data_IF_365410124484
#
_entry.id   IF_365410124484
#
_cell.length_a   1.000
_cell.length_b   1.000
_cell.length_c   1.000
_cell.angle_alpha   90.00
_cell.angle_beta   90.00
_cell.angle_gamma   90.00
#
_symmetry.space_group_name_H-M   'P 1'
#
loop_
_entity.id
_entity.type
_entity.pdbx_description
1 polymer ?
#
# COMPACT_ATOMS: atom_id res chain seq x y z
N UNK A 1 2.82 -6.17 27.30
CA UNK A 1 3.54 -6.13 25.78
C UNK A 1 2.28 -5.80 24.76
N UNK A 2 2.72 -4.90 24.10
CA UNK A 2 1.40 -4.53 23.34
C UNK A 2 0.59 -5.88 22.36
N UNK A 3 -1.04 -5.86 22.20
CA UNK A 3 -1.25 -6.95 21.63
C UNK A 3 -0.61 -6.85 19.94
N UNK A 4 -0.84 -8.24 19.72
CA UNK A 4 -0.45 -8.01 18.23
C UNK A 4 -1.39 -7.24 17.15
N UNK A 5 -2.31 -7.32 17.39
CA UNK A 5 -2.84 -6.29 16.47
C UNK A 5 -2.50 -4.42 16.33
N UNK A 6 -2.02 -4.03 17.53
CA UNK A 6 -1.45 -2.65 17.93
C UNK A 6 -0.03 -3.08 16.98
N UNK A 7 0.81 -4.24 17.32
CA UNK A 7 2.08 -4.30 16.72
C UNK A 7 1.90 -3.88 14.94
N UNK A 8 0.88 -4.98 14.47
CA UNK A 8 0.56 -5.00 13.28
C UNK A 8 0.24 -3.70 13.02
N UNK A 9 -0.97 -2.72 12.69
CA UNK A 9 -1.29 -1.15 12.93
C UNK A 9 0.54 -0.43 13.09
N UNK A 10 0.64 -0.31 14.01
CA UNK A 10 2.27 0.12 13.97
C UNK A 10 3.15 0.32 13.27
N UNK A 11 3.43 -1.34 12.56
CA UNK A 11 4.21 -1.42 11.32
C UNK A 11 3.38 -1.09 10.39
N UNK A 12 2.62 -1.05 9.65
CA UNK A 12 1.99 -0.74 8.45
C UNK A 12 1.85 0.80 8.54
N UNK A 13 1.34 1.56 9.79
CA UNK A 13 1.55 3.18 10.04
C UNK A 13 3.26 3.21 9.48
N UNK A 14 3.71 2.68 10.14
CA UNK A 14 5.61 3.30 10.42
C UNK A 14 6.07 2.74 8.67
N UNK A 15 5.28 1.71 7.82
CA UNK A 15 5.89 1.41 6.42
C UNK A 15 5.44 3.13 5.72
N UNK A 16 4.19 3.23 5.75
CA UNK A 16 3.58 4.18 5.11
C UNK A 16 4.42 5.18 5.24
N UNK A 17 4.65 5.82 6.72
CA UNK A 17 5.33 7.27 7.10
C UNK A 17 6.55 6.73 6.31
N UNK A 18 7.32 5.42 6.30
CA UNK A 18 8.61 5.05 5.45
C UNK A 18 8.41 5.58 4.21
N UNK A 19 7.48 5.23 3.87
CA UNK A 19 7.15 5.19 1.88
C UNK A 19 7.35 7.19 1.39
N UNK A 20 6.28 7.63 2.52
CA UNK A 20 6.02 9.09 2.16
C UNK A 20 7.54 9.84 1.95
N UNK A 21 8.52 9.43 3.33
CA UNK A 21 9.48 10.11 3.46
C UNK A 21 10.84 9.68 2.62
N UNK A 22 10.31 8.46 2.24
CA UNK A 22 11.41 8.26 1.16
C UNK A 22 11.52 8.65 -0.37
N UNK A 23 10.02 8.57 -0.84
CA UNK A 23 9.49 9.90 -1.55
C UNK A 23 10.12 11.55 -1.74
N UNK A 24 10.26 11.91 -0.61
CA UNK A 24 10.33 13.21 -0.70
C UNK A 24 11.86 13.14 -0.82
N UNK A 25 12.68 12.21 -0.60
CA UNK A 25 13.99 11.95 -0.46
C UNK A 25 14.56 12.06 -1.87
N UNK A 26 13.46 11.06 -2.69
CA UNK A 26 13.48 10.87 -4.18
C UNK A 26 13.60 11.91 -5.08
N UNK A 27 12.40 12.80 -4.32
CA UNK A 27 12.17 13.93 -5.43
C UNK A 27 12.20 15.35 -4.56
N UNK A 28 13.13 15.36 -4.21
CA UNK A 28 13.00 16.96 -3.03
C UNK A 28 13.89 17.70 -3.96
N UNK A 29 13.08 18.98 -3.63
CA UNK A 29 13.77 20.40 -4.44
C UNK A 29 15.25 20.61 -4.08
N UNK A 30 16.07 20.12 -5.12
CA UNK A 30 17.70 20.52 -5.04
C UNK A 30 17.72 22.08 -5.15
N UNK A 31 17.41 22.65 -5.94
CA UNK A 31 17.48 24.21 -6.34
C UNK A 31 16.42 24.73 -6.63
N UNK A 32 16.43 25.81 -6.03
CA UNK A 32 14.88 26.76 -5.98
C UNK A 32 15.15 28.08 -7.18
N UNK A 33 15.51 28.03 -8.30
CA UNK A 33 16.09 29.18 -9.19
C UNK A 33 15.28 29.95 -9.35
N UNK A 34 15.09 31.28 -10.42
CA UNK A 34 14.25 32.10 -11.20
C UNK A 34 13.79 31.46 -12.55
N UNK A 35 14.30 30.55 -12.73
CA UNK A 35 14.15 29.37 -14.21
C UNK A 35 13.62 27.96 -13.44
N UNK A 36 13.40 26.78 -14.14
CA UNK A 36 12.74 25.88 -13.46
C UNK A 36 12.86 24.61 -12.57
N UNK A 37 12.68 24.82 -11.50
CA UNK A 37 12.80 24.46 -10.41
C UNK A 37 13.63 22.82 -10.66
N UNK A 38 14.76 22.27 -9.94
CA UNK A 38 15.38 21.25 -9.74
C UNK A 38 15.20 19.90 -8.88
N UNK A 39 14.52 19.16 -9.56
CA UNK A 39 13.74 18.17 -8.40
C UNK A 39 15.03 16.87 -8.38
N UNK A 40 14.66 16.18 -7.58
CA UNK A 40 15.74 14.92 -7.47
C UNK A 40 16.01 14.38 -6.46
N UNK A 41 17.06 13.12 -6.60
CA UNK A 41 18.11 12.62 -4.94
C UNK A 41 18.22 13.23 -4.31
N UNK A 42 17.76 13.58 -2.86
CA UNK A 42 18.80 14.31 -1.85
C UNK A 42 19.02 12.98 -1.04
N UNK A 43 20.48 12.57 -1.18
CA UNK A 43 21.33 11.78 -0.41
C UNK A 43 21.42 12.06 1.22
N UNK A 44 21.72 13.21 1.20
CA UNK A 44 21.70 14.08 3.07
C UNK A 44 20.80 13.52 3.37
N UNK A 45 19.40 14.22 3.09
CA UNK A 45 17.87 14.18 3.51
C UNK A 45 17.84 12.57 3.34
N UNK A 46 17.86 11.54 2.85
CA UNK A 46 17.95 10.05 2.82
C UNK A 46 19.11 9.64 4.28
N UNK A 47 20.08 10.05 3.92
CA UNK A 47 21.06 9.24 5.18
C UNK A 47 20.27 10.06 6.29
N UNK A 48 19.72 11.16 6.96
CA UNK A 48 19.31 12.00 7.90
C UNK A 48 18.07 10.98 8.25
N UNK A 49 17.33 10.10 7.57
CA UNK A 49 16.28 9.44 8.01
C UNK A 49 16.37 8.21 8.37
N UNK A 50 16.92 7.81 7.32
CA UNK A 50 17.30 6.25 6.94
C UNK A 50 18.63 5.67 7.36
N UNK A 51 19.79 6.52 7.79
CA UNK A 51 21.24 5.46 7.99
C UNK A 51 21.22 5.30 9.52
N UNK A 52 21.30 3.80 9.27
CA UNK A 52 21.96 3.17 11.01
C UNK A 52 22.25 4.18 12.25
N UNK A 53 23.59 4.82 11.76
CA UNK A 53 24.53 5.43 12.75
C UNK A 53 23.54 7.10 13.23
N UNK A 54 23.36 7.81 12.29
CA UNK A 54 22.36 9.39 12.03
C UNK A 54 21.09 9.06 13.11
N UNK A 55 19.92 7.64 12.93
CA UNK A 55 18.99 7.37 13.29
C UNK A 55 18.50 6.55 14.90
N UNK A 56 20.34 6.19 15.31
CA UNK A 56 20.63 5.24 16.04
C UNK A 56 20.07 3.98 15.89
N UNK A 57 19.69 3.46 14.77
CA UNK A 57 18.93 1.98 14.16
C UNK A 57 17.81 2.40 13.87
N UNK A 58 17.25 3.30 14.12
CA UNK A 58 15.58 3.23 13.71
C UNK A 58 15.06 3.49 12.28
N UNK A 59 16.25 4.31 11.20
CA UNK A 59 15.83 4.03 9.84
C UNK A 59 16.01 2.55 9.43
N UNK A 60 16.99 1.91 9.84
CA UNK A 60 16.88 0.17 8.74
C UNK A 60 15.42 -0.42 9.44
N UNK A 61 15.04 -0.02 11.10
CA UNK A 61 13.35 -0.48 11.52
C UNK A 61 12.37 -0.45 10.26
N UNK A 62 12.09 1.19 10.05
CA UNK A 62 11.23 1.86 9.30
C UNK A 62 11.63 1.53 8.18
N UNK A 63 12.31 1.06 7.37
CA UNK A 63 12.55 0.40 6.01
C UNK A 63 12.39 -1.19 6.07
N UNK A 64 12.46 -1.43 7.23
CA UNK A 64 11.94 -3.21 7.50
C UNK A 64 10.33 -3.21 7.22
N UNK A 65 9.91 -1.77 7.91
CA UNK A 65 8.20 -2.27 8.45
C UNK A 65 7.81 -1.59 7.07
N UNK A 66 8.15 -0.53 6.06
CA UNK A 66 8.04 -0.39 4.57
C UNK A 66 7.68 -1.68 3.79
N UNK A 67 8.81 -2.63 3.61
CA UNK A 67 8.78 -4.27 3.57
C UNK A 67 7.47 -5.01 3.80
N UNK A 68 7.87 -5.01 4.82
CA UNK A 68 6.46 -5.63 5.52
C UNK A 68 4.61 -5.17 5.27
N UNK A 69 4.55 -3.42 4.93
CA UNK A 69 3.33 -2.93 4.46
C UNK A 69 3.39 -3.32 3.12
N UNK A 70 4.77 -3.01 2.04
CA UNK A 70 4.26 -3.67 1.09
C UNK A 70 4.15 -5.16 0.83
N UNK A 71 4.41 -6.46 1.48
CA UNK A 71 4.41 -7.61 1.77
C UNK A 71 2.43 -7.35 1.91
N UNK A 72 2.09 -6.97 2.57
CA UNK A 72 0.57 -7.11 3.35
C UNK A 72 -0.04 -6.65 1.74
N UNK A 73 -0.34 -5.31 1.39
CA UNK A 73 -0.84 -4.81 0.04
C UNK A 73 -0.50 -6.07 -1.16
N UNK A 74 0.88 -6.66 -1.53
CA UNK A 74 0.97 -7.13 -2.12
C UNK A 74 0.30 -8.44 -2.35
N UNK A 75 -0.05 -9.34 -0.77
CA UNK A 75 -0.18 -10.32 -0.55
C UNK A 75 -2.15 -9.91 -0.97
N UNK A 76 -2.69 -8.80 -0.43
CA UNK A 76 -4.18 -8.17 -0.71
C UNK A 76 -4.60 -8.62 -2.20
N UNK A 77 -3.56 -8.16 -2.81
CA UNK A 77 -3.43 -8.13 -4.44
C UNK A 77 -3.68 -9.44 -5.00
N UNK A 78 -2.92 -10.40 -4.74
CA UNK A 78 -3.06 -12.08 -4.75
C UNK A 78 -4.03 -12.68 -4.07
N UNK A 79 -4.67 -12.14 -3.07
CA UNK A 79 -6.05 -12.31 -2.82
C UNK A 79 -7.46 -12.24 -3.68
N UNK A 80 -7.12 -11.15 -3.76
CA UNK A 80 -8.48 -10.40 -4.61
C UNK A 80 -8.68 -10.75 -6.03
N UNK A 81 -7.44 -11.30 -6.57
CA UNK A 81 -7.13 -11.43 -7.73
C UNK A 81 -8.64 -12.42 -8.55
N UNK A 82 -9.31 -13.40 -7.81
CA UNK A 82 -10.36 -13.86 -8.23
C UNK A 82 -11.74 -13.16 -8.42
N UNK A 83 -11.82 -12.06 -7.65
CA UNK A 83 -12.67 -10.68 -7.82
C UNK A 83 -12.72 -10.15 -9.23
N UNK A 84 -11.68 -9.81 -10.10
CA UNK A 84 -11.37 -9.44 -10.99
C UNK A 84 -11.37 -10.56 -12.32
N UNK A 85 -10.86 -11.35 -12.12
CA UNK A 85 -10.88 -12.60 -12.95
C UNK A 85 -12.55 -12.77 -13.47
N UNK A 86 -13.48 -12.46 -13.00
CA UNK A 86 -14.92 -12.54 -13.38
C UNK A 86 -15.45 -11.60 -14.24
N UNK A 87 -16.50 -12.22 -15.24
CA UNK A 87 -16.62 -11.08 -16.28
C UNK A 87 -17.03 -9.91 -15.85
N UNK A 88 -18.36 -10.25 -14.64
CA UNK A 88 -19.11 -8.94 -14.26
C UNK A 88 -18.54 -7.54 -13.69
N UNK A 89 -16.86 -7.85 -13.44
CA UNK A 89 -16.44 -6.77 -13.13
C UNK A 89 -15.37 -6.17 -14.45
N UNK A 90 -16.01 -4.81 -14.54
CA UNK A 90 -15.52 -4.05 -15.76
C UNK A 90 -14.51 -2.86 -14.83
N UNK A 91 -13.58 -2.54 -15.82
CA UNK A 91 -13.19 -1.27 -15.22
C UNK A 91 -13.07 0.20 -16.14
N UNK A 92 -15.29 -0.18 -16.47
CA UNK A 92 -15.78 0.80 -17.21
C UNK A 92 -15.22 2.79 -17.32
N UNK A 93 -14.60 2.88 -18.33
CA UNK A 93 -14.29 4.51 -18.28
C UNK A 93 -15.00 4.75 -19.70
N UNK A 94 -16.12 4.09 -20.41
CA UNK A 94 -16.51 4.34 -21.54
C UNK A 94 -15.90 4.69 -23.35
N UNK A 95 -14.27 3.43 -22.75
CA UNK A 95 -13.73 3.14 -24.35
C UNK A 95 -13.86 1.50 -23.81
N UNK A 96 -14.80 0.87 -24.80
CA UNK A 96 -14.45 -0.72 -24.06
C UNK A 96 -12.91 -1.38 -24.51
N UNK A 97 -12.71 -0.69 -25.32
CA UNK A 97 -11.09 -1.48 -26.00
C UNK A 97 -9.80 -1.25 -24.48
N UNK A 98 -10.09 0.35 -24.19
CA UNK A 98 -9.01 0.03 -23.70
C UNK A 98 -9.42 -0.45 -21.77
N UNK A 99 -10.76 -0.25 -21.92
CA UNK A 99 -11.58 -0.88 -20.22
C UNK A 99 -10.73 -2.70 -20.32
N UNK A 100 -10.92 -3.31 -21.30
CA UNK A 100 -10.15 -4.52 -21.70
C UNK A 100 -8.77 -4.36 -21.79
N UNK A 101 -8.16 -3.34 -22.13
CA UNK A 101 -6.66 -3.77 -22.27
C UNK A 101 -6.31 -3.18 -20.68
N UNK A 102 -7.23 -2.44 -19.88
CA UNK A 102 -6.69 -2.28 -18.78
C UNK A 102 -7.17 -3.46 -17.41
N UNK A 103 -8.19 -4.25 -18.03
CA UNK A 103 -8.31 -5.00 -17.28
C UNK A 103 -7.43 -6.31 -17.08
N UNK A 104 -6.95 -6.26 -18.64
CA UNK A 104 -5.93 -7.24 -19.12
C UNK A 104 -4.62 -7.24 -18.16
N UNK A 105 -4.11 -5.88 -18.23
CA UNK A 105 -2.78 -5.32 -17.94
C UNK A 105 -2.77 -5.76 -15.95
N UNK A 106 -4.45 -5.11 -15.92
CA UNK A 106 -4.49 -5.66 -13.74
C UNK A 106 -4.65 -7.18 -14.17
N UNK A 107 -4.94 -7.65 -14.13
CA UNK A 107 -4.92 -9.64 -14.03
C UNK A 107 -3.45 -9.89 -14.40
N UNK A 108 -2.70 -9.06 -15.58
CA UNK A 108 -1.26 -9.86 -15.66
C UNK A 108 -0.35 -9.31 -14.21
N UNK A 109 -0.57 -8.14 -13.48
CA UNK A 109 -0.30 -7.77 -12.59
C UNK A 109 -0.61 -8.95 -10.93
N UNK A 110 -1.96 -9.21 -11.00
CA UNK A 110 -2.18 -10.35 -9.94
C UNK A 110 -1.73 -11.53 -10.26
N UNK A 111 -1.13 -11.89 -11.74
CA UNK A 111 -0.63 -13.27 -11.87
C UNK A 111 0.51 -13.34 -11.23
N UNK A 112 1.07 -12.16 -11.99
CA UNK A 112 2.69 -12.27 -11.05
C UNK A 112 2.78 -11.93 -9.61
N UNK A 113 1.89 -11.22 -8.74
CA UNK A 113 1.74 -11.43 -7.35
C UNK A 113 1.69 -12.96 -7.05
N UNK A 114 0.92 -13.85 -7.74
CA UNK A 114 0.38 -14.42 -7.33
C UNK A 114 1.83 -16.14 -7.25
N UNK A 115 2.89 -15.40 -8.23
CA UNK A 115 3.98 -16.34 -8.51
C UNK A 115 5.10 -16.25 -7.18
N UNK A 116 5.19 -15.02 -6.55
CA UNK A 116 5.92 -14.57 -5.82
C UNK A 116 5.71 -15.51 -4.02
N UNK A 117 6.34 -16.43 -3.62
CA UNK A 117 6.36 -17.45 -2.58
C UNK A 117 6.62 -16.59 -1.85
N UNK A 118 5.16 -16.37 -0.90
CA UNK A 118 4.59 -15.26 0.60
C UNK A 118 5.38 -16.57 1.39
N UNK A 119 6.64 -15.74 2.33
CA UNK A 119 6.82 -16.59 3.64
C UNK A 119 6.30 -16.00 5.19
N UNK A 120 5.01 -15.52 5.31
CA UNK A 120 4.35 -15.03 6.29
C UNK A 120 3.76 -15.88 6.67
N UNK A 121 3.13 -16.11 7.62
CA UNK A 121 2.10 -16.88 8.52
C UNK A 121 0.95 -15.82 8.80
N UNK A 122 0.02 -16.15 8.04
CA UNK A 122 -0.99 -15.49 7.95
C UNK A 122 -2.02 -15.71 8.78
N UNK A 123 -1.67 -17.13 9.09
CA UNK A 123 -3.38 -17.59 9.90
C UNK A 123 -2.91 -17.21 11.65
N UNK A 124 -1.76 -16.73 11.75
CA UNK A 124 -1.71 -15.83 12.99
C UNK A 124 -2.62 -14.81 12.86
N UNK A 125 -2.88 -14.02 12.25
CA UNK A 125 -3.04 -12.47 11.60
C UNK A 125 -5.11 -12.47 11.46
N UNK A 126 -5.20 -12.91 10.37
CA UNK A 126 -5.94 -12.66 9.58
C UNK A 126 -7.14 -14.02 9.86
N UNK A 127 -6.78 -15.37 10.02
CA UNK A 127 -7.54 -16.69 9.83
C UNK A 127 -8.02 -17.01 11.57
N UNK A 128 -7.98 -15.64 12.71
CA UNK A 128 -8.33 -16.67 14.11
C UNK A 128 -9.72 -16.60 14.68
N UNK A 129 -10.47 -17.07 15.15
CA UNK A 129 -11.34 -16.92 15.61
C UNK A 129 -12.35 -16.30 15.35
N UNK A 130 -13.81 -16.96 14.98
CA UNK A 130 -14.61 -16.03 14.08
C UNK A 130 -15.11 -14.90 14.76
N UNK A 131 -15.44 -14.40 16.02
CA UNK A 131 -15.32 -14.04 16.30
C UNK A 131 -14.46 -12.73 16.50
N UNK A 132 -13.34 -13.24 17.08
CA UNK A 132 -12.05 -12.11 17.16
C UNK A 132 -11.67 -11.37 15.60
N UNK A 133 -11.46 -12.34 14.45
CA UNK A 133 -11.57 -11.87 13.48
C UNK A 133 -12.62 -10.72 12.67
N UNK A 134 -13.97 -10.89 13.06
CA UNK A 134 -15.06 -10.10 13.10
C UNK A 134 -14.47 -8.76 13.63
N UNK A 135 -13.92 -8.69 14.79
CA UNK A 135 -14.33 -7.82 15.34
C UNK A 135 -12.85 -6.94 15.13
N UNK A 136 -11.89 -7.62 14.96
CA UNK A 136 -10.62 -6.84 14.34
C UNK A 136 -10.73 -6.14 13.08
N UNK A 137 -11.33 -6.75 12.05
CA UNK A 137 -11.69 -6.09 11.24
C UNK A 137 -12.26 -4.83 11.24
N UNK A 138 -13.72 -4.76 12.22
CA UNK A 138 -13.98 -3.83 12.33
C UNK A 138 -13.28 -2.63 13.15
N UNK A 139 -12.57 -2.93 14.23
CA UNK A 139 -11.57 -2.26 14.98
C UNK A 139 -10.79 -1.37 13.97
N UNK A 140 -9.80 -2.18 12.78
CA UNK A 140 -9.51 -1.61 11.64
C UNK A 140 -9.84 -0.73 10.82
N UNK A 141 -11.59 -0.98 10.76
CA UNK A 141 -12.30 -0.08 9.47
C UNK A 141 -12.08 1.41 10.15
N UNK A 142 -12.50 0.87 11.77
CA UNK A 142 -13.18 2.74 12.41
C UNK A 142 -11.35 3.26 12.53
N UNK A 143 -10.46 2.71 12.96
CA UNK A 143 -8.79 3.05 12.64
C UNK A 143 -8.90 4.12 11.69
N UNK A 144 -9.11 3.19 10.60
CA UNK A 144 -8.33 3.67 8.96
C UNK A 144 -9.75 4.97 9.15
N UNK A 145 -10.80 5.06 9.03
CA UNK A 145 -12.02 6.04 9.15
C UNK A 145 -11.34 7.13 9.54
N UNK A 146 -10.98 6.66 10.99
CA UNK A 146 -10.20 8.04 12.06
C UNK A 146 -9.23 8.55 11.12
N UNK A 147 -8.28 8.30 10.82
CA UNK A 147 -6.99 8.34 9.99
C UNK A 147 -7.51 9.07 8.75
N UNK A 148 -8.76 8.69 8.07
CA UNK A 148 -8.95 9.64 7.19
C UNK A 148 -9.46 10.87 7.12
N UNK A 149 -10.19 11.08 8.61
CA UNK A 149 -10.17 12.47 9.05
C UNK A 149 -8.99 13.38 9.51
N UNK A 150 -8.07 12.46 10.06
CA UNK A 150 -7.05 13.09 10.67
C UNK A 150 -6.29 13.52 8.97
N UNK A 151 -6.35 12.92 7.68
CA UNK A 151 -6.16 13.83 7.06
C UNK A 151 -6.49 14.75 6.51
N UNK A 152 -8.02 15.27 6.91
CA UNK A 152 -8.86 16.63 6.35
C UNK A 152 -7.86 17.82 7.56
N UNK A 153 -7.10 17.77 8.24
CA UNK A 153 -6.19 18.50 9.12
C UNK A 153 -4.95 18.67 8.22
N UNK A 154 -4.55 18.11 7.59
CA UNK A 154 -3.39 18.61 6.79
C UNK A 154 -3.67 19.33 5.88
N UNK A 155 -2.70 20.21 6.08
CA UNK A 155 -2.66 21.74 5.00
C UNK A 155 -1.92 21.87 4.16
N UNK A 156 -1.04 20.31 3.73
CA UNK A 156 -0.33 20.69 2.62
C UNK A 156 -1.66 19.63 1.42
N UNK A 157 -2.14 20.08 0.23
CA UNK A 157 -3.32 19.39 -0.69
C UNK A 157 -2.37 18.14 -1.52
N UNK A 158 -1.50 18.15 -1.81
CA UNK A 158 -0.62 17.30 -2.60
C UNK A 158 -0.60 16.22 -1.17
N UNK A 159 -0.11 16.96 0.07
CA UNK A 159 0.25 15.64 1.37
C UNK A 159 -1.61 15.35 1.72
N UNK A 160 -2.15 15.65 1.77
CA UNK A 160 -3.46 15.39 1.94
C UNK A 160 -4.34 14.23 0.84
N UNK A 161 -3.86 14.74 -0.36
CA UNK A 161 -4.66 14.30 -1.50
C UNK A 161 -3.87 12.41 -1.15
N UNK A 162 -2.46 12.52 -1.41
CA UNK A 162 -1.94 10.95 -1.10
C UNK A 162 -2.09 10.34 0.55
N UNK A 163 -1.92 11.05 1.06
CA UNK A 163 -2.55 10.87 3.09
C UNK A 163 -3.98 9.81 2.82
N UNK A 164 -4.60 10.69 2.20
CA UNK A 164 -5.79 9.66 1.99
C UNK A 164 -6.40 8.83 0.81
N UNK A 165 -5.43 8.86 -0.09
CA UNK A 165 -4.95 7.74 -1.25
C UNK A 165 -4.56 6.16 -0.40
N UNK A 166 -3.50 6.37 -0.23
CA UNK A 166 -2.59 5.95 0.35
C UNK A 166 -3.48 4.92 1.79
N UNK A 167 -4.01 5.44 2.62
CA UNK A 167 -4.71 4.98 3.30
C UNK A 167 -6.11 4.40 3.28
N UNK A 168 -6.44 5.05 2.47
CA UNK A 168 -8.10 4.06 1.88
C UNK A 168 -7.50 2.95 1.22
N UNK A 169 -6.51 3.07 0.36
CA UNK A 169 -5.94 1.52 -0.42
C UNK A 169 -5.31 0.70 0.42
N UNK A 170 -4.79 0.80 1.49
CA UNK A 170 -4.43 0.04 2.56
C UNK A 170 -5.84 -0.36 3.58
N UNK A 171 -6.43 0.03 3.89
CA UNK A 171 -7.36 -0.12 4.37
C UNK A 171 -8.25 -1.05 3.38
N UNK A 172 -8.42 -0.99 2.21
CA UNK A 172 -8.96 -1.74 1.09
C UNK A 172 -7.98 -3.15 1.17
N UNK A 173 -6.93 -2.95 1.07
CA UNK A 173 -5.90 -4.38 1.51
C UNK A 173 -6.32 -5.15 2.93
N UNK A 174 -6.67 -4.65 3.84
CA UNK A 174 -6.98 -5.50 5.00
C UNK A 174 -8.22 -6.23 4.58
N UNK A 175 -9.22 -5.21 4.48
CA UNK A 175 -10.94 -5.29 3.68
C UNK A 175 -10.81 -6.59 3.29
N UNK A 176 -9.99 -6.59 2.06
CA UNK A 176 -9.84 -7.92 0.93
C UNK A 176 -9.10 -9.30 2.20
N UNK A 177 -7.68 -8.82 2.64
CA UNK A 177 -7.22 -9.91 3.87
C UNK A 177 -7.92 -10.60 4.93
N UNK A 178 -8.91 -9.58 5.24
CA UNK A 178 -10.41 -9.95 6.18
C UNK A 178 -11.22 -11.03 5.45
N UNK A 179 -11.97 -10.88 4.15
CA UNK A 179 -12.79 -11.31 3.30
C UNK A 179 -11.83 -12.50 2.25
N UNK A 180 -10.69 -12.75 2.37
CA UNK A 180 -10.74 -14.03 1.91
C UNK A 180 -11.54 -15.11 1.23
N UNK A 181 -12.51 -15.77 2.66
CA UNK A 181 -13.21 -16.34 2.88
C UNK A 181 -14.77 -16.45 1.52
N UNK A 182 -15.14 -14.91 1.45
CA UNK A 182 -15.98 -14.39 0.90
C UNK A 182 -15.76 -14.14 -0.14
N UNK A 183 -14.58 -14.17 -0.71
CA UNK A 183 -13.95 -13.87 -1.85
C UNK A 183 -13.86 -15.33 -2.60
N UNK A 184 -13.61 -16.29 -2.32
CA UNK A 184 -13.16 -17.47 -2.61
C UNK A 184 -14.61 -17.89 -2.80
N UNK A 185 -15.59 -18.09 -2.03
CA UNK A 185 -17.29 -18.56 -2.50
C UNK A 185 -18.03 -17.61 -3.65
N UNK A 186 -17.34 -15.98 -4.11
CA UNK A 186 -18.31 -15.45 -5.15
C UNK A 186 -18.59 -16.11 -6.25
N UNK A 187 -19.78 -16.15 -6.56
CA UNK A 187 -20.75 -16.70 -7.75
C UNK A 187 -20.23 -15.93 -8.84
N UNK A 188 -19.66 -16.63 -10.17
CA UNK A 188 -19.50 -16.51 -11.31
C UNK A 188 -19.89 -14.81 -11.91
N UNK A 189 -21.87 -15.35 -11.82
CA UNK A 189 -22.32 -14.31 -12.61
C UNK A 189 -23.45 -14.07 -11.84
N UNK A 190 -22.92 -13.50 -10.54
CA UNK A 190 -24.23 -12.93 -9.91
C UNK A 190 -23.76 -11.70 -9.25
N UNK A 191 -24.25 -10.16 -9.39
CA UNK A 191 -23.82 -9.21 -8.73
C UNK A 191 -23.48 -9.29 -7.33
N UNK A 192 -22.21 -9.62 -6.81
CA UNK A 192 -22.29 -10.01 -5.46
C UNK A 192 -22.57 -9.69 -4.22
N UNK A 193 -23.69 -10.97 -3.73
CA UNK A 193 -23.67 -10.71 -2.19
C UNK A 193 -22.75 -11.55 -1.56
N UNK A 194 -22.18 -10.27 -0.86
CA UNK A 194 -21.10 -10.62 -0.01
C UNK A 194 -20.21 -9.72 -0.54
N UNK A 195 -18.90 -9.66 -0.97
CA UNK A 195 -17.36 -8.92 -1.22
C UNK A 195 -18.09 -7.97 -2.48
N UNK A 196 -17.90 -6.59 -2.20
CA UNK A 196 -17.66 -6.03 -3.51
C UNK A 196 -16.26 -4.61 -2.90
N UNK A 197 -16.22 -4.10 -4.32
CA UNK A 197 -15.15 -2.60 -4.25
C UNK A 197 -15.53 -2.11 -5.10
N UNK A 198 -15.45 -1.03 -4.60
CA UNK A 198 -16.45 0.46 -5.15
C UNK A 198 -15.08 1.02 -6.31
N UNK A 199 -15.45 1.96 -7.12
CA UNK A 199 -14.05 2.54 -7.97
C UNK A 199 -13.12 3.17 -7.00
N UNK A 200 -13.53 4.01 -6.13
CA UNK A 200 -12.77 4.75 -5.32
C UNK A 200 -11.63 3.38 -4.35
N UNK A 201 -12.29 2.36 -4.19
CA UNK A 201 -11.54 1.18 -3.28
C UNK A 201 -10.53 0.61 -4.43
N UNK A 202 -10.89 0.47 -5.68
CA UNK A 202 -9.63 -0.03 -6.31
C UNK A 202 -8.64 0.58 -6.79
N UNK A 203 -9.01 2.29 -7.38
CA UNK A 203 -8.34 2.38 -7.60
C UNK A 203 -7.43 3.08 -6.22
N UNK A 204 -7.25 3.63 -5.46
CA UNK A 204 -6.99 3.38 -4.08
C UNK A 204 -6.11 2.38 -4.02
N UNK A 205 -6.49 1.30 -4.33
CA UNK A 205 -6.01 -0.12 -3.72
C UNK A 205 -4.34 -0.13 -4.78
N UNK A 206 -4.51 0.18 -6.06
CA UNK A 206 -3.71 0.00 -6.82
C UNK A 206 -2.62 1.14 -6.98
N UNK A 207 -3.15 1.99 -6.56
CA UNK A 207 -2.31 3.16 -6.57
C UNK A 207 -1.36 3.49 -5.13
N UNK A 208 -2.00 2.83 -4.63
CA UNK A 208 -1.60 2.78 -2.72
C UNK A 208 0.06 1.63 -2.99
N UNK A 209 -0.51 0.84 -3.71
CA UNK A 209 0.71 -0.11 -4.28
C UNK A 209 1.81 -0.29 -4.77
N UNK A 210 1.25 1.19 -5.72
CA UNK A 210 2.14 1.46 -6.81
C UNK A 210 3.01 2.43 -5.92
N UNK A 211 2.71 3.25 -5.21
CA UNK A 211 3.55 4.02 -4.44
C UNK A 211 4.79 3.27 -3.53
N UNK A 212 4.38 2.29 -2.93
CA UNK A 212 5.16 1.32 -2.33
C UNK A 212 6.01 0.49 -3.10
N UNK A 213 5.63 0.16 -4.28
CA UNK A 213 6.32 -0.62 -5.21
C UNK A 213 7.30 0.65 -5.75
N UNK A 214 6.95 1.98 -5.83
CA UNK A 214 8.11 2.76 -6.11
C UNK A 214 8.91 3.25 -4.90
N UNK A 215 8.85 3.47 -4.08
CA UNK A 215 9.82 3.19 -2.91
C UNK A 215 11.08 2.19 -2.60
N UNK A 216 10.53 0.90 -2.71
CA UNK A 216 11.02 0.07 -2.80
C UNK A 216 11.93 0.21 -4.05
N UNK A 217 12.21 0.65 -5.23
CA UNK A 217 12.67 1.08 -6.45
C UNK A 217 13.62 2.45 -5.91
N UNK A 218 13.10 3.17 -5.57
CA UNK A 218 13.77 4.23 -4.95
C UNK A 218 15.05 3.97 -3.92
N UNK A 219 14.39 3.17 -2.84
CA UNK A 219 15.57 2.27 -1.77
C UNK A 219 16.58 1.80 -2.95
N UNK A 220 15.99 0.96 -3.99
CA UNK A 220 17.66 0.41 -4.87
C UNK A 220 18.21 1.37 -5.24
N UNK A 221 17.74 2.67 -5.81
CA UNK A 221 18.63 4.01 -6.30
C UNK A 221 19.51 4.81 -5.18
N UNK A 222 18.79 4.57 -4.07
CA UNK A 222 19.76 5.36 -3.36
C UNK A 222 20.92 4.17 -2.39
N UNK A 223 20.64 3.17 -2.35
CA UNK A 223 21.97 2.26 -2.86
C UNK A 223 23.22 2.29 -3.07
N UNK A 224 22.54 2.21 -4.28
CA UNK A 224 23.23 2.89 -6.05
C UNK A 224 24.42 4.26 -5.56
N UNK A 225 23.59 5.44 -5.41
CA UNK A 225 24.24 6.65 -5.09
C UNK A 225 25.07 6.31 -3.50
N UNK A 226 24.44 5.66 -2.88
CA UNK A 226 25.57 5.47 -1.48
C UNK A 226 26.44 4.88 -2.37
N UNK A 227 27.08 4.35 -2.66
CA UNK A 227 28.12 3.39 -3.52
C UNK A 227 29.26 4.26 -3.73
N UNK A 228 28.60 5.50 -4.92
CA UNK A 228 29.44 6.05 -5.56
C UNK A 228 29.88 7.49 -4.90
N UNK A 229 29.16 7.97 -4.01
CA UNK A 229 29.57 8.92 -3.10
C UNK A 229 30.35 7.92 -1.81
N UNK A 230 31.28 7.29 -1.82
CA UNK A 230 32.41 6.78 -0.88
C UNK A 230 33.42 6.54 -1.55
#
# INVERSE_FOLDING_TARGET
>A
GLCLEKRVFYKLISGLHASINLHLCANYLLEETWGKPRWGPNVKEFTRRFDPIETKGEGPRRLKNLYFLYLIELRALSKVAPYFERSVVDLYTGNGHEDAESKALLLDIFRDTKSFHMHFDEKSMFAGDKKGAKSLKEEFRLHFKNISRIMDCVGCDKCRLWGKLQTQGLGTALKILFSEKEIQSLPENSPSKGFQLTRQEIVALVNAFGRLSTSIRELQNFKVLLQQTR
#
